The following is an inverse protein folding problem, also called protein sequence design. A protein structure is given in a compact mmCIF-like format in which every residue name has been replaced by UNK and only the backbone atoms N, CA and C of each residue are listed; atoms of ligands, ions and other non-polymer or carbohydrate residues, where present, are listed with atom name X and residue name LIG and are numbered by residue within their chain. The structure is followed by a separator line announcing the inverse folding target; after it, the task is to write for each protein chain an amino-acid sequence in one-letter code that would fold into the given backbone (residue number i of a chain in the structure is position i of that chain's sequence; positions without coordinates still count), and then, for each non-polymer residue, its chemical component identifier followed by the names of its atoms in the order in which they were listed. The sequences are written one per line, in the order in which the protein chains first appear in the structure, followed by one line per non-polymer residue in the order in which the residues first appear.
data_IF_452148429470
#
_entry.id   IF_452148429470
#
_cell.length_a   1.000
_cell.length_b   1.000
_cell.length_c   1.000
_cell.angle_alpha   90.00
_cell.angle_beta   90.00
_cell.angle_gamma   90.00
#
_symmetry.space_group_name_H-M   'P 1'
#
loop_
_entity.id
_entity.type
_entity.pdbx_description
1 polymer ?
#
# COMPACT_ATOMS: atom_id res chain seq x y z
N UNK A 1 34.64 17.23 61.16
CA UNK A 1 35.72 17.57 61.76
C UNK A 1 37.11 16.88 60.74
N UNK A 2 37.86 18.02 60.15
CA UNK A 2 39.09 17.67 59.55
C UNK A 2 38.66 16.44 58.32
N UNK A 3 39.99 16.63 57.10
CA UNK A 3 40.93 17.09 56.78
C UNK A 3 42.17 16.00 57.41
N UNK A 4 43.17 15.63 56.78
CA UNK A 4 43.94 15.45 55.26
C UNK A 4 43.92 14.55 54.82
N UNK A 5 44.88 14.77 53.55
CA UNK A 5 45.52 15.38 52.10
C UNK A 5 45.90 14.19 51.29
N UNK A 6 45.61 15.03 50.05
CA UNK A 6 45.84 14.72 48.71
C UNK A 6 46.86 13.62 48.30
N UNK A 7 46.50 13.10 47.11
CA UNK A 7 48.03 12.73 45.47
C UNK A 7 46.58 12.31 44.34
N UNK A 8 47.04 12.25 43.15
CA UNK A 8 47.42 13.04 42.19
C UNK A 8 48.43 12.77 41.45
N UNK A 9 47.53 12.80 40.00
CA UNK A 9 48.35 12.40 38.74
C UNK A 9 47.51 12.43 37.75
N UNK A 10 48.05 13.30 36.41
CA UNK A 10 47.19 14.08 35.32
C UNK A 10 46.91 12.96 34.39
N UNK A 11 46.34 13.91 33.50
CA UNK A 11 46.15 13.71 31.95
C UNK A 11 47.32 13.32 30.97
N UNK A 12 46.77 12.46 29.82
CA UNK A 12 47.36 13.05 28.70
C UNK A 12 46.57 12.76 27.89
N UNK A 13 45.93 13.73 26.81
CA UNK A 13 45.01 13.61 25.59
C UNK A 13 45.78 12.95 24.29
N UNK A 14 45.53 12.61 23.03
CA UNK A 14 46.19 12.37 22.15
C UNK A 14 45.69 13.10 21.09
N UNK A 15 46.05 14.00 19.66
CA UNK A 15 45.92 14.92 19.23
C UNK A 15 45.28 14.65 17.72
N UNK A 16 44.64 15.51 17.58
CA UNK A 16 43.43 15.14 16.12
C UNK A 16 44.70 15.80 15.13
N UNK A 17 44.41 14.97 13.43
CA UNK A 17 45.64 15.88 12.76
C UNK A 17 44.64 15.53 11.10
N UNK A 18 43.78 15.96 10.99
CA UNK A 18 43.71 16.66 9.59
C UNK A 18 44.29 18.15 9.21
N UNK A 19 44.69 17.83 8.28
CA UNK A 19 45.32 18.95 6.96
C UNK A 19 45.31 18.74 5.75
N UNK A 20 44.82 19.65 4.89
CA UNK A 20 45.50 19.80 3.21
C UNK A 20 46.59 19.08 3.05
N UNK A 21 46.18 18.36 1.55
CA UNK A 21 46.50 18.46 -0.24
C UNK A 21 45.44 18.40 -0.79
N UNK A 22 45.58 19.84 -1.35
CA UNK A 22 45.26 20.43 -2.80
C UNK A 22 45.95 21.13 -3.60
N UNK A 23 45.78 20.88 -4.63
CA UNK A 23 46.67 21.93 -6.18
C UNK A 23 47.74 22.09 -6.25
N UNK A 24 48.33 20.94 -7.07
CA UNK A 24 49.17 21.82 -8.89
C UNK A 24 48.62 21.62 -9.72
N UNK A 25 49.16 22.34 -10.91
CA UNK A 25 48.75 22.29 -12.21
C UNK A 25 49.82 21.50 -13.20
N UNK A 26 48.87 21.16 -13.96
CA UNK A 26 49.57 20.83 -15.32
C UNK A 26 49.13 18.84 -16.14
N UNK A 27 49.30 19.18 -17.46
CA UNK A 27 49.18 20.11 -18.71
C UNK A 27 49.52 18.64 -19.64
N UNK A 28 48.60 19.34 -20.81
CA UNK A 28 48.69 17.89 -22.54
C UNK A 28 47.82 17.04 -21.72
N UNK A 29 47.48 16.19 -23.13
CA UNK A 29 47.12 16.78 -24.55
C UNK A 29 46.18 15.57 -24.97
N UNK A 30 45.68 16.30 -26.56
CA UNK A 30 45.12 15.38 -27.32
C UNK A 30 43.82 14.41 -27.16
N UNK A 31 43.22 13.86 -28.42
CA UNK A 31 42.40 13.30 -28.38
C UNK A 31 42.37 12.18 -28.82
N UNK A 32 41.62 11.03 -29.96
CA UNK A 32 40.33 12.13 -30.99
C UNK A 32 39.24 11.41 -31.08
N UNK A 33 38.45 12.18 -32.18
CA UNK A 33 37.26 11.97 -32.70
C UNK A 33 36.40 11.28 -32.13
N UNK A 34 35.14 11.64 -31.22
CA UNK A 34 33.99 11.21 -31.89
C UNK A 34 33.18 11.92 -32.98
N UNK A 35 32.91 10.85 -33.98
CA UNK A 35 32.28 11.01 -35.31
C UNK A 35 30.97 11.34 -35.47
N UNK A 36 30.28 12.85 -35.46
CA UNK A 36 29.23 12.53 -35.99
C UNK A 36 28.98 12.21 -37.23
N UNK A 37 27.10 11.73 -37.09
CA UNK A 37 26.25 11.38 -38.25
C UNK A 37 25.52 12.00 -39.07
N UNK A 38 25.47 12.90 -39.11
CA UNK A 38 23.91 13.67 -40.46
C UNK A 38 23.33 12.65 -40.68
N UNK A 39 21.94 12.82 -40.33
CA UNK A 39 21.00 12.20 -41.58
C UNK A 39 20.35 13.28 -42.05
N UNK A 40 20.03 13.47 -43.65
CA UNK A 40 19.02 14.49 -43.41
C UNK A 40 17.64 14.13 -44.14
N UNK A 41 16.68 14.55 -44.62
CA UNK A 41 15.66 14.16 -44.40
C UNK A 41 14.93 13.81 -46.05
N UNK A 42 14.15 13.17 -46.00
CA UNK A 42 12.75 12.86 -46.87
C UNK A 42 11.81 12.30 -46.49
N UNK A 43 10.60 12.83 -46.39
CA UNK A 43 9.92 14.35 -48.05
C UNK A 43 8.64 13.19 -48.27
N UNK A 44 7.82 14.89 -48.21
CA UNK A 44 6.58 14.64 -48.42
C UNK A 44 6.06 14.24 -49.45
N UNK A 45 4.72 13.84 -48.97
CA UNK A 45 3.80 13.73 -50.84
C UNK A 45 2.37 13.72 -49.78
N UNK A 46 1.63 14.49 -50.30
CA UNK A 46 0.14 14.71 -50.52
C UNK A 46 -0.66 14.88 -51.59
N UNK A 47 -1.99 14.53 -51.39
CA UNK A 47 -2.73 14.23 -52.36
C UNK A 47 -4.22 14.80 -52.36
N UNK A 48 -4.92 15.56 -52.78
CA UNK A 48 -6.21 15.92 -52.91
C UNK A 48 -6.87 15.30 -53.09
N UNK A 49 -8.54 15.01 -52.78
CA UNK A 49 -9.60 14.02 -53.01
C UNK A 49 -10.86 13.72 -53.17
N UNK A 50 -11.44 15.22 -53.42
CA UNK A 50 -12.60 15.80 -53.29
C UNK A 50 -13.83 15.84 -52.81
N UNK A 51 -14.75 16.74 -52.41
CA UNK A 51 -16.05 16.37 -51.91
C UNK A 51 -17.36 15.97 -52.77
N UNK A 52 -18.47 15.57 -52.70
CA UNK A 52 -19.52 15.75 -53.34
C UNK A 52 -20.59 15.41 -52.46
N UNK A 53 -21.97 16.19 -52.45
CA UNK A 53 -22.45 16.56 -51.29
C UNK A 53 -23.70 16.56 -52.35
N UNK A 54 -24.83 15.85 -50.98
CA UNK A 54 -26.30 15.47 -51.38
C UNK A 54 -27.19 16.26 -50.01
N UNK A 55 -27.96 16.88 -50.85
CA UNK A 55 -29.11 17.75 -50.21
C UNK A 55 -30.26 16.45 -49.21
N UNK A 56 -31.45 17.43 -48.41
CA UNK A 56 -32.58 16.83 -48.07
C UNK A 56 -32.26 16.41 -46.49
N UNK A 57 -33.38 16.51 -45.50
CA UNK A 57 -34.49 17.60 -45.72
C UNK A 57 -34.59 17.72 -44.16
N UNK A 58 -35.79 18.60 -43.63
CA UNK A 58 -35.75 19.32 -42.21
C UNK A 58 -37.16 18.42 -41.98
N UNK A 59 -36.73 17.44 -40.40
CA UNK A 59 -38.27 17.03 -40.54
C UNK A 59 -37.66 16.11 -38.75
N UNK A 60 -38.29 16.40 -37.73
CA UNK A 60 -38.89 15.66 -36.45
C UNK A 60 -37.52 16.00 -35.23
N UNK A 61 -37.67 16.93 -34.30
CA UNK A 61 -36.76 16.19 -32.96
C UNK A 61 -37.77 15.13 -32.52
N UNK A 62 -36.56 14.20 -32.41
CA UNK A 62 -37.03 12.90 -31.45
C UNK A 62 -35.61 12.81 -30.50
N UNK A 63 -35.95 12.56 -29.42
CA UNK A 63 -35.20 12.30 -28.21
C UNK A 63 -34.07 10.77 -27.95
N UNK A 64 -33.13 10.83 -29.07
CA UNK A 64 -32.37 9.21 -29.21
C UNK A 64 -31.99 9.11 -27.62
N UNK A 65 -32.71 8.79 -26.86
CA UNK A 65 -32.09 7.90 -25.42
C UNK A 65 -31.50 6.90 -26.11
N UNK A 66 -30.57 6.54 -25.83
CA UNK A 66 -29.81 5.49 -26.31
C UNK A 66 -29.66 4.28 -24.72
N UNK A 67 -31.23 3.86 -24.99
CA UNK A 67 -31.21 3.32 -24.17
C UNK A 67 -30.12 1.99 -23.66
N UNK A 68 -29.53 1.88 -22.23
CA UNK A 68 -28.70 1.20 -22.38
C UNK A 68 -28.75 -0.71 -21.10
N UNK A 69 -29.47 -1.26 -21.31
CA UNK A 69 -30.03 -2.21 -20.91
C UNK A 69 -29.72 -3.28 -19.43
N UNK A 70 -30.08 -2.42 -18.19
CA UNK A 70 -30.10 -3.70 -17.35
C UNK A 70 -29.26 -3.30 -16.37
N UNK A 71 -29.84 -2.24 -15.77
CA UNK A 71 -29.47 -1.80 -14.39
C UNK A 71 -29.90 -2.48 -13.25
N UNK A 72 -30.71 -2.89 -13.49
CA UNK A 72 -31.80 -4.24 -12.10
C UNK A 72 -31.15 -5.55 -12.13
N UNK A 73 -31.12 -5.71 -11.30
CA UNK A 73 -30.65 -7.06 -9.95
C UNK A 73 -29.33 -7.46 -9.99
N UNK A 74 -28.15 -6.03 -9.85
CA UNK A 74 -26.86 -6.73 -8.97
C UNK A 74 -26.92 -7.28 -7.66
N UNK A 75 -27.16 -8.05 -7.52
CA UNK A 75 -27.22 -8.44 -5.68
C UNK A 75 -26.13 -7.98 -5.35
N UNK A 76 -25.77 -8.03 -4.13
CA UNK A 76 -24.82 -7.30 -3.23
C UNK A 76 -24.08 -8.08 -2.91
N UNK A 77 -22.54 -8.20 -3.36
CA UNK A 77 -21.85 -9.27 -2.29
C UNK A 77 -21.12 -8.66 -1.09
N UNK A 78 -21.50 -9.59 -0.10
CA UNK A 78 -20.82 -9.58 0.71
C UNK A 78 -19.71 -10.70 0.89
N UNK A 79 -18.43 -10.23 1.79
CA UNK A 79 -17.26 -11.28 1.95
C UNK A 79 -17.08 -11.59 3.48
N UNK A 80 -17.42 -12.51 3.52
CA UNK A 80 -16.97 -13.09 5.13
C UNK A 80 -15.89 -13.43 4.86
N UNK A 81 -15.03 -13.21 6.60
CA UNK A 81 -13.94 -13.55 6.88
C UNK A 81 -13.69 -13.87 8.64
N UNK A 82 -13.78 -15.03 8.87
CA UNK A 82 -13.95 -15.72 9.68
C UNK A 82 -15.63 -15.59 10.86
N UNK A 83 -15.66 -14.59 11.68
CA UNK A 83 -16.65 -13.88 12.15
C UNK A 83 -17.62 -12.49 11.06
N UNK A 84 -16.43 -12.09 10.93
CA UNK A 84 -16.69 -10.91 10.10
C UNK A 84 -17.71 -11.13 8.71
N UNK A 85 -18.76 -10.54 8.78
CA UNK A 85 -19.82 -10.37 7.38
C UNK A 85 -19.18 -8.69 7.03
N UNK A 86 -18.56 -8.63 6.08
CA UNK A 86 -18.17 -7.35 5.02
C UNK A 86 -19.18 -7.21 3.71
N UNK A 87 -20.15 -6.40 4.79
CA UNK A 87 -21.05 -6.07 3.24
C UNK A 87 -20.65 -5.19 1.71
N UNK A 88 -19.22 -4.59 2.04
CA UNK A 88 -18.27 -4.46 0.94
C UNK A 88 -17.32 -5.14 0.89
N UNK A 89 -17.14 -6.14 -0.52
CA UNK A 89 -15.94 -6.98 -0.34
C UNK A 89 -14.02 -6.25 -0.61
N UNK A 90 -14.20 -5.34 0.21
CA UNK A 90 -13.44 -4.27 0.08
C UNK A 90 -12.08 -4.34 1.25
N UNK A 91 -11.14 -3.97 1.32
CA UNK A 91 -9.86 -4.46 1.94
C UNK A 91 -9.09 -3.24 1.49
N UNK A 92 -8.52 -2.44 2.95
CA UNK A 92 -7.77 -1.54 2.49
C UNK A 92 -5.95 -2.23 2.73
N UNK A 93 -5.74 -2.09 1.55
CA UNK A 93 -4.22 -2.94 1.88
C UNK A 93 -2.90 -2.28 3.13
N UNK A 94 -2.60 -2.87 3.68
CA UNK A 94 -1.74 -2.45 4.43
C UNK A 94 -0.26 -1.78 4.10
N UNK A 95 -0.26 -0.34 4.06
CA UNK A 95 0.74 0.37 3.51
C UNK A 95 1.89 1.28 4.82
N UNK A 96 2.95 0.45 5.18
CA UNK A 96 4.05 1.17 5.90
C UNK A 96 3.85 2.47 5.36
N UNK A 97 4.21 3.58 6.73
CA UNK A 97 4.00 4.58 6.27
C UNK A 97 2.99 5.44 5.80
N UNK A 98 1.47 4.92 5.90
CA UNK A 98 0.46 4.93 5.07
C UNK A 98 -0.49 4.67 6.19
N UNK A 99 -0.80 3.81 6.34
CA UNK A 99 -2.26 2.96 7.16
C UNK A 99 -2.35 3.39 8.39
N UNK A 100 -1.51 4.29 9.04
CA UNK A 100 -1.55 4.44 10.76
C UNK A 100 -3.38 5.03 10.78
N UNK A 101 -3.34 5.29 11.99
CA UNK A 101 -4.57 5.26 12.73
C UNK A 101 -5.61 6.60 12.03
N UNK A 102 -4.62 7.38 11.75
CA UNK A 102 -5.13 8.90 11.05
C UNK A 102 -5.79 8.89 9.80
N UNK A 103 -5.37 7.67 9.12
CA UNK A 103 -5.78 7.61 7.75
C UNK A 103 -6.70 6.47 7.88
N UNK A 104 -6.74 5.26 8.84
CA UNK A 104 -8.05 4.41 8.22
C UNK A 104 -9.02 5.24 9.30
N UNK A 105 -9.01 6.06 10.44
CA UNK A 105 -10.03 6.99 10.71
C UNK A 105 -10.94 7.71 9.91
N UNK A 106 -10.01 8.89 8.74
CA UNK A 106 -10.12 9.56 7.70
C UNK A 106 -10.84 8.35 6.71
N UNK A 107 -10.27 7.20 6.33
CA UNK A 107 -11.31 6.71 5.73
C UNK A 107 -12.79 6.10 5.91
N UNK A 108 -12.68 5.32 7.28
CA UNK A 108 -14.20 5.23 8.08
C UNK A 108 -15.18 6.91 8.15
N UNK A 109 -14.70 8.03 8.28
CA UNK A 109 -14.95 9.42 8.48
C UNK A 109 -15.66 9.06 6.93
N UNK A 110 -14.99 9.18 6.54
CA UNK A 110 -15.57 9.34 4.72
C UNK A 110 -16.40 8.71 4.41
N UNK A 111 -16.27 7.04 4.72
CA UNK A 111 -17.27 5.91 4.19
C UNK A 111 -18.77 6.20 5.04
N UNK A 112 -18.41 6.62 5.98
CA UNK A 112 -19.41 6.57 6.78
C UNK A 112 -20.43 8.07 6.46
N UNK A 113 -19.79 8.84 6.21
CA UNK A 113 -20.66 10.54 5.74
C UNK A 113 -21.18 10.31 4.27
N UNK A 114 -20.40 9.47 3.42
CA UNK A 114 -20.90 9.38 1.99
C UNK A 114 -21.47 8.71 1.39
N UNK A 115 -21.39 7.08 2.08
CA UNK A 115 -22.17 5.64 2.03
C UNK A 115 -23.08 5.42 2.79
N UNK A 116 -22.99 6.01 4.27
CA UNK A 116 -23.47 5.70 4.98
C UNK A 116 -23.54 4.65 6.08
N UNK A 117 -22.30 3.96 5.74
CA UNK A 117 -21.87 2.75 6.06
C UNK A 117 -20.52 2.80 6.37
N UNK A 118 -19.98 1.53 7.27
CA UNK A 118 -18.42 1.38 7.26
C UNK A 118 -18.13 -0.03 6.98
N UNK A 119 -18.06 -0.59 6.09
CA UNK A 119 -18.77 -2.14 5.24
C UNK A 119 -16.85 -2.88 4.89
N UNK A 120 -16.06 -2.41 4.64
CA UNK A 120 -15.15 -2.97 4.34
C UNK A 120 -13.91 -3.39 5.55
N UNK A 121 -13.00 -3.74 5.55
CA UNK A 121 -11.85 -4.00 6.39
C UNK A 121 -10.84 -3.42 6.53
N UNK A 122 -10.05 -2.58 7.40
CA UNK A 122 -9.17 -1.10 6.89
C UNK A 122 -7.74 -1.91 8.15
N UNK A 123 -6.60 -2.64 7.52
CA UNK A 123 -5.84 -3.11 7.94
C UNK A 123 -4.74 -1.92 8.40
N UNK A 124 -4.53 -2.15 9.18
CA UNK A 124 -3.07 -1.10 10.34
C UNK A 124 -1.69 -1.40 8.97
N UNK A 125 -0.45 -0.43 9.60
CA UNK A 125 0.54 -0.95 9.04
C UNK A 125 1.32 -2.25 9.50
N UNK A 126 2.17 -2.57 8.76
CA UNK A 126 3.06 -3.90 8.76
C UNK A 126 3.85 -3.66 10.08
N UNK A 127 3.37 -4.62 11.08
CA UNK A 127 4.14 -4.73 12.44
C UNK A 127 5.25 -5.93 12.28
N UNK A 128 6.30 -6.19 12.81
CA UNK A 128 7.49 -7.01 12.92
C UNK A 128 6.79 -8.00 14.21
N UNK A 129 6.77 -9.01 14.06
CA UNK A 129 6.50 -10.21 15.52
C UNK A 129 7.30 -9.84 16.38
N UNK A 130 8.66 -10.28 16.00
CA UNK A 130 9.58 -9.85 17.33
C UNK A 130 9.54 -8.77 17.61
N UNK A 131 9.49 -7.56 17.32
CA UNK A 131 9.27 -6.49 17.83
C UNK A 131 7.82 -6.39 18.97
N UNK A 132 6.87 -6.85 18.44
CA UNK A 132 5.79 -6.83 18.96
C UNK A 132 6.23 -7.15 20.08
N UNK A 133 6.95 -8.91 20.63
CA UNK A 133 6.92 -9.43 21.52
C UNK A 133 8.08 -9.11 22.56
N UNK A 134 9.00 -8.14 21.75
CA UNK A 134 10.01 -7.55 22.44
C UNK A 134 9.82 -6.10 22.83
N UNK A 135 8.14 -5.94 22.84
CA UNK A 135 7.20 -4.59 23.21
C UNK A 135 7.95 -3.19 22.74
N UNK A 136 8.91 -3.20 21.47
CA UNK A 136 9.58 -2.06 20.96
C UNK A 136 8.66 -0.68 20.86
N UNK A 137 8.69 0.37 21.43
CA UNK A 137 7.95 1.58 21.32
C UNK A 137 6.86 1.93 20.40
N UNK A 138 7.73 1.98 19.14
CA UNK A 138 7.45 2.40 17.82
C UNK A 138 6.58 1.50 17.53
N UNK A 139 6.87 0.29 17.92
CA UNK A 139 6.10 -1.30 17.00
C UNK A 139 4.38 -1.06 17.97
N UNK A 140 4.65 -0.71 19.28
CA UNK A 140 3.70 -1.11 20.21
C UNK A 140 2.26 0.45 19.96
N UNK A 141 3.57 1.59 19.23
CA UNK A 141 2.55 2.34 19.22
C UNK A 141 1.76 2.47 17.43
N UNK A 142 2.46 1.41 16.71
CA UNK A 142 1.67 1.35 14.84
C UNK A 142 0.75 0.28 15.48
N UNK A 143 0.78 -0.41 17.05
CA UNK A 143 -0.58 -1.25 16.79
C UNK A 143 -1.77 -0.70 17.50
N UNK A 144 -2.13 1.16 17.33
CA UNK A 144 -2.58 1.65 18.08
C UNK A 144 -3.98 1.75 16.79
N UNK A 145 -4.84 1.67 17.48
CA UNK A 145 -6.55 1.91 16.87
C UNK A 145 -7.66 2.97 17.31
N UNK A 146 -8.21 3.30 16.61
CA UNK A 146 -9.24 4.36 17.42
C UNK A 146 -10.14 3.52 18.09
N UNK A 147 -10.85 4.24 18.92
CA UNK A 147 -11.94 3.70 19.93
C UNK A 147 -13.12 3.21 18.90
N UNK A 148 -13.41 3.96 18.11
CA UNK A 148 -14.59 3.86 17.19
C UNK A 148 -14.02 2.81 16.02
N UNK A 149 -12.87 2.41 15.94
CA UNK A 149 -12.16 1.43 14.82
C UNK A 149 -12.51 -0.52 15.07
N UNK A 150 -13.56 -0.93 14.52
CA UNK A 150 -14.11 -1.97 14.95
C UNK A 150 -14.41 -3.04 13.52
N UNK A 151 -14.05 -3.82 12.97
CA UNK A 151 -12.87 -4.67 13.84
C UNK A 151 -11.45 -4.13 13.53
N UNK A 152 -11.06 -4.13 14.59
CA UNK A 152 -9.26 -3.93 14.82
C UNK A 152 -8.68 -5.61 13.60
N UNK A 153 -7.48 -4.82 12.50
CA UNK A 153 -6.93 -5.50 11.85
C UNK A 153 -5.65 -5.62 11.65
N UNK A 154 -5.05 -6.04 12.31
CA UNK A 154 -3.13 -6.09 12.41
C UNK A 154 -2.63 -6.61 11.35
N UNK A 155 -1.71 -5.96 11.17
CA UNK A 155 -0.42 -7.29 9.90
C UNK A 155 0.63 -7.32 10.39
N UNK A 156 1.23 -8.50 10.74
CA UNK A 156 1.81 -9.05 11.45
C UNK A 156 3.00 -9.71 10.44
N UNK A 157 4.67 -8.91 10.16
CA UNK A 157 5.46 -9.78 9.54
C UNK A 157 6.24 -10.44 10.23
N UNK A 158 6.89 -11.64 9.91
CA UNK A 158 7.62 -12.93 10.48
C UNK A 158 8.59 -13.24 9.21
N UNK A 159 9.59 -14.22 10.29
CA UNK A 159 10.14 -15.31 8.80
C UNK A 159 10.83 -16.25 10.24
N UNK A 160 9.68 -16.87 11.27
CA UNK A 160 9.85 -17.52 12.33
C UNK A 160 9.07 -18.06 12.96
N UNK A 161 8.40 -19.46 13.33
CA UNK A 161 6.92 -19.82 13.91
C UNK A 161 7.07 -18.91 15.34
N UNK A 162 8.15 -19.01 16.04
CA UNK A 162 8.75 -18.65 17.15
C UNK A 162 7.81 -17.43 17.89
N UNK A 163 8.34 -16.15 17.54
CA UNK A 163 8.11 -15.26 17.48
C UNK A 163 6.70 -14.89 16.75
N UNK A 164 6.28 -16.16 15.61
CA UNK A 164 5.07 -16.04 15.29
C UNK A 164 4.10 -16.44 16.37
N UNK A 165 3.57 -17.13 17.14
CA UNK A 165 3.19 -17.38 17.86
C UNK A 165 3.06 -17.08 19.20
N UNK A 166 4.02 -16.30 19.23
CA UNK A 166 4.51 -15.58 20.44
C UNK A 166 3.53 -14.04 20.14
N UNK A 167 3.88 -14.07 19.00
CA UNK A 167 3.02 -12.10 18.51
C UNK A 167 1.57 -12.58 18.46
N UNK A 168 1.08 -13.60 17.68
CA UNK A 168 -0.33 -13.75 17.84
C UNK A 168 -0.93 -14.05 18.73
N UNK A 169 -0.16 -15.33 19.68
CA UNK A 169 -0.97 -14.91 21.34
C UNK A 169 -0.57 -13.88 22.21
N UNK A 170 0.10 -12.89 21.91
CA UNK A 170 0.15 -11.57 22.36
C UNK A 170 -0.90 -11.04 22.03
N UNK A 171 -1.41 -11.28 20.99
CA UNK A 171 -2.59 -10.50 20.68
C UNK A 171 -3.41 -10.76 20.93
N UNK A 172 -3.89 -12.03 21.13
CA UNK A 172 -5.23 -12.41 21.72
C UNK A 172 -5.23 -11.80 23.33
N UNK A 173 -3.93 -12.29 24.38
CA UNK A 173 -4.01 -12.15 25.54
C UNK A 173 -4.47 -10.71 26.05
N UNK A 174 -3.46 -9.89 25.52
CA UNK A 174 -3.66 -8.64 25.59
C UNK A 174 -4.62 -7.79 24.44
N UNK A 175 -5.63 -8.23 24.22
CA UNK A 175 -7.06 -7.75 23.18
C UNK A 175 -6.44 -6.82 22.17
N UNK A 176 -5.32 -6.96 21.71
CA UNK A 176 -4.79 -5.72 20.94
C UNK A 176 -5.34 -5.19 19.26
N UNK A 177 -6.01 -6.77 19.08
CA UNK A 177 -6.84 -6.56 17.74
C UNK A 177 -7.68 -7.85 17.33
N UNK A 178 -8.63 -7.42 16.90
CA UNK A 178 -9.64 -8.65 16.26
C UNK A 178 -9.31 -9.34 15.15
N UNK A 179 -8.44 -8.96 14.18
CA UNK A 179 -8.10 -9.34 13.17
C UNK A 179 -6.72 -9.75 12.74
N UNK A 180 -5.60 -10.90 12.50
CA UNK A 180 -4.66 -10.80 12.03
C UNK A 180 -4.29 -10.98 10.79
N UNK A 181 -3.62 -9.96 9.93
CA UNK A 181 -3.07 -10.35 8.30
C UNK A 181 -1.74 -11.01 8.44
N UNK A 182 -0.88 -11.57 7.51
CA UNK A 182 0.06 -12.22 7.59
C UNK A 182 0.81 -11.62 6.33
N UNK A 183 2.03 -10.60 6.65
CA UNK A 183 3.14 -9.95 5.37
C UNK A 183 4.17 -11.06 4.60
N UNK A 184 3.34 -11.49 3.66
CA UNK A 184 4.35 -12.71 2.66
C UNK A 184 4.29 -11.71 1.26
N UNK A 185 4.00 -10.35 0.90
CA UNK A 185 4.06 -9.76 0.04
C UNK A 185 4.64 -8.31 -0.39
N UNK A 186 5.40 -8.48 0.72
CA UNK A 186 6.68 -6.76 0.93
C UNK A 186 7.99 -7.46 -0.20
N UNK A 187 8.58 -6.82 -1.60
CA UNK A 187 9.45 -6.69 -1.99
C UNK A 187 10.47 -5.86 -1.69
N UNK A 188 10.27 -5.41 -0.25
CA UNK A 188 11.12 -4.01 -0.36
C UNK A 188 12.92 -5.34 0.50
N UNK A 189 14.33 -4.54 -0.35
CA UNK A 189 14.86 -5.27 0.15
C UNK A 189 15.72 -5.43 1.33
N UNK A 190 14.99 -4.56 2.37
CA UNK A 190 15.93 -4.79 3.62
C UNK A 190 14.97 -6.00 4.66
N UNK A 191 13.27 -6.66 4.02
CA UNK A 191 12.88 -7.40 4.17
C UNK A 191 13.17 -8.80 3.42
N UNK A 192 13.39 -8.95 2.27
CA UNK A 192 13.73 -9.87 1.26
C UNK A 192 14.80 -10.54 1.33
N UNK A 193 15.98 -9.70 1.94
CA UNK A 193 17.11 -10.35 2.08
C UNK A 193 17.26 -11.05 3.55
N UNK A 194 16.60 -11.25 4.47
CA UNK A 194 16.22 -11.63 5.63
C UNK A 194 15.10 -13.15 5.38
N UNK A 195 14.97 -13.46 3.92
CA UNK A 195 13.79 -14.63 3.74
C UNK A 195 12.20 -14.00 3.93
N UNK A 196 12.14 -13.03 4.06
CA UNK A 196 10.50 -12.52 4.69
C UNK A 196 10.34 -11.76 3.68
N UNK A 197 8.77 -11.38 3.66
CA UNK A 197 7.84 -10.74 2.85
C UNK A 197 7.56 -11.87 1.79
N UNK A 198 7.94 -11.53 0.27
CA UNK A 198 7.24 -12.08 -0.78
C UNK A 198 8.23 -12.91 -0.96
N UNK A 199 9.99 -12.93 -0.49
CA UNK A 199 10.84 -13.94 -0.11
C UNK A 199 10.43 -15.65 0.19
N UNK A 200 9.34 -15.18 1.29
CA UNK A 200 8.69 -16.22 2.66
C UNK A 200 8.40 -17.61 1.96
N UNK A 201 7.75 -17.13 0.85
CA UNK A 201 7.07 -18.71 0.38
C UNK A 201 7.46 -19.47 -0.77
N UNK A 202 8.46 -19.22 -1.06
CA UNK A 202 9.63 -20.23 -1.71
C UNK A 202 9.64 -21.41 -0.77
N UNK A 203 10.01 -20.86 0.71
CA UNK A 203 10.32 -21.67 1.59
C UNK A 203 8.61 -22.80 2.50
N UNK A 204 8.46 -23.47 1.26
CA UNK A 204 7.07 -23.63 1.67
C UNK A 204 7.10 -24.80 2.79
N UNK A 205 7.48 -25.33 3.28
CA UNK A 205 7.23 -25.94 5.17
C UNK A 205 7.72 -25.06 5.94
N UNK A 206 8.27 -24.10 5.83
CA UNK A 206 8.78 -23.04 6.80
C UNK A 206 7.65 -22.22 6.75
N UNK A 207 6.74 -21.57 5.42
CA UNK A 207 5.56 -21.12 5.44
C UNK A 207 4.35 -21.79 5.89
N UNK A 208 4.36 -22.63 5.72
CA UNK A 208 3.61 -23.41 7.02
C UNK A 208 3.39 -23.54 8.30
N UNK A 209 4.53 -24.02 8.29
CA UNK A 209 4.57 -24.09 10.22
C UNK A 209 4.59 -22.39 10.60
N UNK A 210 4.74 -21.17 9.88
CA UNK A 210 4.66 -20.16 10.39
C UNK A 210 3.25 -19.27 10.35
N UNK A 211 2.27 -19.70 9.33
CA UNK A 211 0.66 -19.69 9.12
C UNK A 211 0.12 -20.55 10.19
N UNK A 212 0.67 -21.72 10.35
CA UNK A 212 0.23 -22.55 11.86
C UNK A 212 0.56 -22.25 12.63
N UNK A 213 1.92 -21.48 13.11
CA UNK A 213 2.25 -20.72 13.95
C UNK A 213 1.26 -19.33 14.75
N UNK A 214 0.59 -18.94 13.58
CA UNK A 214 -0.16 -17.68 14.17
C UNK A 214 -1.67 -18.32 13.95
N UNK A 215 -2.34 -19.57 13.41
CA UNK A 215 -3.52 -19.90 13.43
C UNK A 215 -3.04 -20.75 14.42
N UNK A 216 -3.04 -21.70 15.57
CA UNK A 216 -2.35 -22.20 16.67
C UNK A 216 -2.53 -21.07 17.60
N UNK A 217 -1.94 -20.03 17.34
CA UNK A 217 -1.97 -19.01 19.05
C UNK A 217 -3.61 -18.44 19.35
N UNK A 218 -4.47 -18.33 18.22
CA UNK A 218 -5.70 -17.96 17.93
C UNK A 218 -6.95 -19.05 18.55
N UNK A 219 -6.26 -20.22 18.58
CA UNK A 219 -7.44 -20.95 18.62
C UNK A 219 -8.48 -20.59 20.21
N UNK A 220 -9.26 -21.09 20.36
CA UNK A 220 -9.86 -21.21 21.35
C UNK A 220 -11.09 -19.90 21.10
N UNK A 221 -10.34 -18.72 19.68
CA UNK A 221 -10.91 -17.37 19.92
C UNK A 221 -11.79 -17.10 18.20
N UNK A 222 -12.22 -15.95 18.02
CA UNK A 222 -13.06 -15.60 17.12
C UNK A 222 -12.10 -14.58 15.96
N UNK A 223 -10.66 -14.63 16.34
CA UNK A 223 -9.61 -13.91 15.95
C UNK A 223 -9.61 -14.60 14.31
N UNK A 224 -9.91 -14.16 13.27
CA UNK A 224 -9.08 -15.17 11.97
C UNK A 224 -7.64 -14.44 11.84
N UNK A 225 -7.18 -15.35 11.32
CA UNK A 225 -5.90 -14.78 10.38
C UNK A 225 -6.15 -15.34 9.01
N UNK A 226 -5.83 -14.14 8.40
CA UNK A 226 -4.98 -13.90 6.79
C UNK A 226 -3.94 -14.27 6.21
N UNK A 227 -3.40 -14.37 4.83
CA UNK A 227 -2.38 -14.06 4.48
C UNK A 227 -2.20 -13.49 3.00
N UNK A 228 -1.70 -12.58 3.18
CA UNK A 228 -1.20 -11.63 1.86
C UNK A 228 0.23 -11.94 1.01
N UNK A 229 0.18 -12.62 -0.30
CA UNK A 229 1.49 -12.79 -1.07
C UNK A 229 1.41 -11.73 -2.08
N UNK A 230 2.26 -12.23 -3.06
CA UNK A 230 2.78 -11.70 -4.63
C UNK A 230 2.89 -12.87 -5.27
N UNK A 231 2.52 -12.80 -6.55
CA UNK A 231 2.87 -14.07 -8.13
C UNK A 231 3.94 -14.88 -7.46
N UNK A 232 4.80 -14.73 -7.01
CA UNK A 232 6.10 -15.25 -6.53
C UNK A 232 7.67 -14.15 -6.52
N UNK A 233 8.54 -14.64 -6.29
CA UNK A 233 9.65 -13.53 -5.91
C UNK A 233 10.24 -13.29 -7.73
N UNK A 234 10.23 -13.69 -8.45
CA UNK A 234 10.15 -13.25 -10.05
C UNK A 234 9.09 -13.98 -10.92
N UNK A 235 9.69 -14.14 -12.30
CA UNK A 235 8.84 -14.68 -13.09
C UNK A 235 9.29 -16.15 -13.40
N UNK A 236 10.73 -16.21 -12.76
CA UNK A 236 11.01 -17.66 -12.68
C UNK A 236 10.28 -18.81 -11.31
N UNK A 237 10.12 -18.01 -10.06
CA UNK A 237 10.16 -18.68 -9.13
C UNK A 237 8.31 -17.74 -8.29
N UNK A 238 7.41 -18.59 -9.44
CA UNK A 238 6.08 -18.53 -9.02
C UNK A 238 5.52 -19.22 -7.62
N UNK A 239 4.92 -18.54 -6.81
CA UNK A 239 4.64 -19.29 -5.49
C UNK A 239 3.26 -19.75 -5.02
N UNK A 240 2.26 -18.51 -5.18
CA UNK A 240 1.32 -18.10 -5.19
C UNK A 240 0.32 -18.87 -5.30
N UNK A 241 0.33 -20.33 -6.00
CA UNK A 241 -1.10 -21.22 -6.03
C UNK A 241 -0.10 -22.53 -5.16
N UNK A 242 1.04 -22.70 -4.71
CA UNK A 242 1.60 -23.70 -2.98
C UNK A 242 1.15 -22.62 -2.14
N UNK A 243 1.41 -21.42 -1.98
CA UNK A 243 1.26 -20.71 -0.72
C UNK A 243 0.15 -20.29 -0.69
N UNK A 244 -1.21 -20.35 -1.55
CA UNK A 244 -2.72 -19.98 -1.04
C UNK A 244 -3.14 -21.66 -0.70
N UNK A 245 -2.55 -22.47 -1.13
CA UNK A 245 -3.08 -23.91 -0.88
C UNK A 245 -2.10 -23.97 0.34
N UNK A 246 -1.34 -24.05 1.06
CA UNK A 246 -0.62 -24.11 2.05
C UNK A 246 -1.29 -23.56 3.44
N UNK A 247 -1.28 -21.91 3.28
CA UNK A 247 -2.35 -21.64 4.17
C UNK A 247 -3.56 -21.31 4.23
N UNK A 248 -4.48 -22.33 3.20
CA UNK A 248 -6.15 -22.82 3.37
C UNK A 248 -5.95 -24.10 4.02
N UNK A 249 -4.81 -25.00 3.87
CA UNK A 249 -4.25 -26.19 4.96
C UNK A 249 -3.87 -26.24 6.65
N UNK A 250 -3.28 -24.95 6.66
CA UNK A 250 -2.83 -24.45 7.77
C UNK A 250 -3.84 -23.21 8.51
N UNK A 251 -5.00 -23.65 7.98
CA UNK A 251 -6.26 -22.66 8.66
C UNK A 251 -6.33 -20.93 8.62
N UNK A 252 -5.95 -20.64 7.69
CA UNK A 252 -5.83 -19.25 7.24
C UNK A 252 -7.35 -18.95 6.53
N UNK A 253 -8.21 -17.97 7.10
CA UNK A 253 -9.67 -17.90 7.04
C UNK A 253 -9.91 -17.04 5.83
N UNK A 254 -9.09 -16.33 5.28
CA UNK A 254 -8.69 -15.98 3.90
C UNK A 254 -7.38 -15.68 3.51
N UNK A 255 -7.14 -15.77 2.16
CA UNK A 255 -6.01 -15.49 1.50
C UNK A 255 -5.65 -13.91 0.18
N UNK A 256 -4.59 -13.30 -0.03
CA UNK A 256 -4.64 -12.14 -0.89
C UNK A 256 -4.09 -12.15 -1.74
N UNK A 257 -3.81 -12.34 -3.23
CA UNK A 257 -2.88 -12.02 -4.13
C UNK A 257 -2.61 -11.11 -4.61
N UNK A 258 -1.38 -9.77 -4.58
CA UNK A 258 -0.82 -9.01 -5.18
C UNK A 258 -0.97 -9.74 -6.80
N UNK A 259 -1.26 -9.27 -7.77
CA UNK A 259 -1.05 -9.50 -9.02
C UNK A 259 0.52 -9.10 -9.57
N UNK A 260 1.64 -9.52 -9.11
CA UNK A 260 2.86 -8.92 -9.47
C UNK A 260 3.75 -9.70 -8.62
N UNK A 261 4.76 -10.29 -9.24
CA UNK A 261 6.14 -10.98 -8.23
C UNK A 261 6.89 -9.98 -8.07
N UNK A 262 7.33 -9.95 -6.95
CA UNK A 262 8.21 -9.44 -6.10
C UNK A 262 8.96 -8.57 -7.33
N UNK A 263 10.23 -8.87 -8.36
CA UNK A 263 11.07 -7.83 -8.87
C UNK A 263 10.20 -7.16 -9.71
N UNK A 264 9.13 -7.61 -10.10
CA UNK A 264 7.85 -6.32 -10.92
C UNK A 264 7.87 -4.69 -9.76
N UNK A 265 7.69 -5.27 -8.66
CA UNK A 265 7.78 -4.44 -8.14
C UNK A 265 6.18 -3.64 -8.13
N UNK A 266 6.01 -2.59 -8.73
CA UNK A 266 5.05 -1.56 -9.39
C UNK A 266 5.36 -1.43 -10.70
N UNK A 267 5.72 -1.64 -11.57
CA UNK A 267 6.67 -1.93 -12.79
C UNK A 267 5.06 -2.90 -13.98
N UNK A 268 5.25 -2.36 -15.20
CA UNK A 268 4.16 -3.09 -15.76
C UNK A 268 2.67 -3.27 -15.49
N UNK A 269 1.40 -3.55 -15.80
CA UNK A 269 0.16 -4.27 -15.26
C UNK A 269 0.45 -4.85 -13.96
N UNK A 270 -0.69 -5.42 -13.57
CA UNK A 270 -0.97 -5.98 -12.85
C UNK A 270 -1.03 -7.19 -13.41
N UNK A 271 -1.09 -8.46 -13.29
CA UNK A 271 -1.87 -9.94 -14.02
C UNK A 271 -2.62 -10.39 -13.38
N UNK A 272 -3.76 -9.87 -13.72
CA UNK A 272 -5.25 -10.79 -13.03
C UNK A 272 -5.52 -12.33 -13.41
N UNK A 273 -5.21 -12.73 -14.43
CA UNK A 273 -5.28 -13.95 -14.78
C UNK A 273 -4.47 -15.03 -13.52
N UNK A 274 -3.77 -14.41 -13.08
CA UNK A 274 -2.71 -15.47 -11.77
C UNK A 274 -3.79 -15.08 -10.42
N UNK A 275 -4.81 -13.95 -10.34
CA UNK A 275 -6.33 -13.74 -9.65
C UNK A 275 -7.12 -15.07 -10.34
N UNK A 276 -7.03 -15.03 -10.97
CA UNK A 276 -8.21 -16.12 -11.78
C UNK A 276 -7.94 -17.92 -11.28
N UNK A 277 -6.72 -17.97 -11.66
CA UNK A 277 -6.15 -19.32 -11.43
C UNK A 277 -5.40 -19.90 -9.84
N UNK A 278 -5.57 -18.61 -9.00
CA UNK A 278 -5.45 -18.66 -7.22
C UNK A 278 -7.26 -19.42 -6.69
N UNK A 279 -8.12 -18.52 -7.77
CA UNK A 279 -9.46 -18.63 -6.92
C UNK A 279 -9.81 -19.99 -7.31
N UNK A 280 -9.48 -20.73 -8.60
CA UNK A 280 -10.06 -21.88 -9.22
C UNK A 280 -9.13 -23.00 -8.57
N UNK A 281 -7.84 -22.32 -8.52
CA UNK A 281 -6.86 -23.55 -7.07
C UNK A 281 -7.45 -23.32 -5.64
N UNK A 282 -7.86 -22.50 -4.65
CA UNK A 282 -8.18 -22.41 -3.64
C UNK A 282 -9.30 -22.41 -3.92
N UNK A 283 -10.43 -22.80 -3.20
CA UNK A 283 -11.69 -23.36 -3.55
C UNK A 283 -12.66 -23.27 -1.77
N UNK A 284 -11.92 -23.32 -0.51
CA UNK A 284 -11.87 -23.58 0.57
C UNK A 284 -12.29 -22.33 1.24
N UNK A 285 -11.53 -21.30 0.96
CA UNK A 285 -11.37 -19.91 1.70
C UNK A 285 -11.56 -18.61 0.40
N UNK A 286 -12.01 -17.43 1.03
CA UNK A 286 -11.65 -16.06 0.26
C UNK A 286 -10.63 -16.26 -0.37
N UNK A 287 -10.78 -16.21 -1.57
CA UNK A 287 -9.80 -15.39 -2.20
C UNK A 287 -9.91 -14.00 -2.62
N UNK A 288 -9.11 -13.12 -2.38
CA UNK A 288 -9.17 -11.53 -2.62
C UNK A 288 -8.56 -10.90 -3.44
N UNK A 289 -8.26 -10.54 -4.68
CA UNK A 289 -7.88 -9.71 -5.99
C UNK A 289 -7.38 -8.80 -5.35
N UNK A 290 -5.77 -8.31 -5.27
CA UNK A 290 -4.70 -7.03 -5.13
C UNK A 290 -4.24 -6.62 -6.53
N UNK A 291 -4.49 -5.41 -7.03
CA UNK A 291 -3.36 -4.63 -7.94
C UNK A 291 -4.04 -3.48 -9.18
N UNK A 292 -3.28 -2.87 -9.27
CA UNK A 292 -4.19 -1.69 -10.01
C UNK A 292 -5.67 -1.15 -10.04
N UNK A 293 -6.02 -1.37 -8.99
CA UNK A 293 -7.44 -0.66 -8.58
C UNK A 293 -7.45 0.83 -8.15
N UNK A 294 -7.77 1.85 -9.02
CA UNK A 294 -7.92 3.41 -8.68
C UNK A 294 -8.85 3.78 -8.72
N UNK A 295 -10.16 3.06 -9.26
CA UNK A 295 -11.57 3.64 -8.99
C UNK A 295 -12.48 2.38 -8.93
N UNK A 296 -13.27 2.57 -8.21
CA UNK A 296 -14.66 1.51 -8.26
C UNK A 296 -14.66 0.90 -9.27
N UNK A 297 -14.58 1.21 -10.48
CA UNK A 297 -15.03 0.32 -11.30
C UNK A 297 -13.66 -0.65 -11.73
N UNK A 298 -12.76 -0.34 -11.57
CA UNK A 298 -11.58 -1.14 -11.31
C UNK A 298 -12.15 -2.37 -10.65
N UNK A 299 -12.11 -2.31 -9.38
CA UNK A 299 -13.17 -3.29 -8.64
C UNK A 299 -13.72 -4.35 -9.06
N UNK A 300 -15.07 -3.49 -9.89
CA UNK A 300 -15.80 -4.66 -10.31
C UNK A 300 -15.30 -5.15 -11.35
N UNK A 301 -14.52 -4.83 -12.48
CA UNK A 301 -13.52 -5.54 -13.48
C UNK A 301 -13.04 -6.33 -13.22
N UNK A 302 -12.16 -6.37 -12.09
CA UNK A 302 -11.90 -7.23 -11.30
C UNK A 302 -12.10 -8.66 -10.57
N UNK A 303 -13.60 -8.26 -9.91
CA UNK A 303 -13.87 -9.58 -9.54
C UNK A 303 -14.91 -9.79 -10.47
N UNK A 304 -15.71 -8.87 -11.91
CA UNK A 304 -15.91 -10.01 -12.55
C UNK A 304 -15.39 -10.83 -13.47
N UNK A 305 -13.51 -10.58 -14.03
CA UNK A 305 -13.03 -10.90 -14.59
C UNK A 305 -12.11 -12.43 -13.85
N UNK A 306 -12.05 -12.21 -12.62
CA UNK A 306 -10.99 -13.48 -11.99
C UNK A 306 -12.27 -13.98 -11.04
N UNK A 307 -13.75 -13.28 -10.51
CA UNK A 307 -14.48 -14.57 -9.72
C UNK A 307 -13.76 -14.43 -8.24
N UNK A 308 -12.81 -13.69 -8.13
CA UNK A 308 -12.24 -13.62 -6.44
C UNK A 308 -13.65 -12.81 -5.67
N UNK A 309 -13.56 -13.06 -4.36
CA UNK A 309 -14.58 -12.95 -3.58
C UNK A 309 -14.37 -11.57 -3.09
N UNK A 310 -13.42 -10.84 -3.10
CA UNK A 310 -13.35 -9.54 -2.62
C UNK A 310 -11.63 -9.13 -3.08
N UNK A 311 -11.87 -7.29 -3.30
CA UNK A 311 -10.66 -6.87 -3.73
C UNK A 311 -9.68 -6.51 -2.25
N UNK A 312 -8.54 -6.18 -2.48
CA UNK A 312 -7.44 -4.89 -1.77
C UNK A 312 -7.32 -4.04 -2.38
N UNK A 313 -7.07 -2.99 -1.68
CA UNK A 313 -7.16 -1.51 -2.52
C UNK A 313 -5.74 -0.86 -1.49
N UNK A 314 -4.70 -0.84 -2.59
CA UNK A 314 -3.10 -0.26 -2.22
C UNK A 314 -3.14 1.46 -2.58
N UNK A 315 -2.32 1.40 -3.77
CA UNK A 315 -2.30 2.97 -4.38
C UNK A 315 -3.27 3.86 -4.78
N UNK A 316 -4.11 2.90 -4.77
CA UNK A 316 -5.56 3.80 -5.33
C UNK A 316 -5.85 4.71 -4.25
N UNK A 317 -6.41 4.57 -3.35
CA UNK A 317 -6.54 5.75 -2.01
C UNK A 317 -5.48 6.35 -1.34
N UNK A 318 -4.25 6.17 -2.21
CA UNK A 318 -3.31 7.41 -1.50
C UNK A 318 -3.82 8.99 -2.34
N UNK A 319 -3.98 9.93 -0.96
CA UNK A 319 -4.90 11.65 -1.71
C UNK A 319 -6.37 11.06 -2.16
N UNK A 320 -6.84 9.96 -1.60
CA UNK A 320 -8.37 9.54 -2.03
C UNK A 320 -8.81 8.33 -0.95
N UNK A 321 -8.90 8.98 0.15
CA UNK A 321 -9.60 8.34 1.49
C UNK A 321 -10.89 8.21 1.26
N UNK A 322 -11.96 8.87 0.43
CA UNK A 322 -12.89 9.05 0.11
C UNK A 322 -12.99 7.46 -0.94
N UNK A 323 -12.53 7.33 -1.43
CA UNK A 323 -12.11 6.03 -2.46
C UNK A 323 -13.20 4.70 -2.05
N UNK A 324 -13.56 4.64 -0.58
CA UNK A 324 -13.89 3.64 0.04
C UNK A 324 -15.23 3.81 0.13
N UNK A 325 -16.11 5.11 -0.35
CA UNK A 325 -17.36 5.35 -0.03
C UNK A 325 -17.69 5.10 -1.60
N UNK A 326 -17.22 5.42 -2.69
CA UNK A 326 -17.20 5.10 -3.76
C UNK A 326 -17.57 3.69 -3.95
N UNK A 327 -16.54 2.63 -3.77
CA UNK A 327 -16.45 1.45 -3.79
C UNK A 327 -17.44 1.00 -2.90
N UNK A 328 -17.72 1.20 -1.94
CA UNK A 328 -19.22 0.99 -0.90
C UNK A 328 -20.15 0.83 -1.73
N UNK A 329 -20.22 2.21 -2.33
CA UNK A 329 -21.81 2.56 -3.25
C UNK A 329 -22.24 1.41 -3.97
N UNK A 330 -21.17 1.19 -4.71
CA UNK A 330 -21.01 0.55 -5.98
C UNK A 330 -21.61 -0.83 -5.82
N UNK A 331 -20.64 -1.62 -4.83
CA UNK A 331 -20.64 -2.97 -4.66
C UNK A 331 -22.01 -3.22 -3.17
N UNK A 332 -22.84 -2.47 -2.82
CA UNK A 332 -24.12 -2.29 -1.98
C UNK A 332 -24.96 -1.56 -2.68
N UNK A 333 -24.75 -1.10 -4.24
CA UNK A 333 -25.84 -0.78 -4.79
C UNK A 333 -26.24 0.65 -5.16
N UNK A 334 -25.95 1.42 -4.07
CA UNK A 334 -25.96 2.90 -3.99
C UNK A 334 -25.54 3.59 -4.75
N UNK A 335 -26.52 4.77 -5.03
CA UNK A 335 -25.77 5.59 -5.95
C UNK A 335 -24.48 6.25 -4.80
N UNK A 336 -23.10 6.66 -5.86
CA UNK A 336 -22.00 7.01 -5.04
C UNK A 336 -21.85 8.44 -5.85
N UNK A 337 -21.42 8.86 -4.09
CA UNK A 337 -21.26 10.31 -4.26
C UNK A 337 -20.98 10.94 -5.36
N UNK A 338 -20.99 12.23 -5.22
CA UNK A 338 -19.76 13.17 -6.34
C UNK A 338 -18.43 13.26 -5.53
N UNK A 339 -17.50 12.75 -6.77
CA UNK A 339 -16.18 12.92 -5.97
C UNK A 339 -15.69 14.28 -5.26
N UNK A 340 -15.07 14.71 -4.52
CA UNK A 340 -14.66 16.23 -3.92
C UNK A 340 -14.03 17.01 -4.71
N UNK A 341 -14.40 17.95 -4.30
CA UNK A 341 -14.38 19.42 -4.97
C UNK A 341 -12.92 19.80 -4.17
N UNK A 342 -12.34 20.78 -4.90
CA UNK A 342 -10.73 21.16 -4.37
C UNK A 342 -10.86 21.85 -3.10
N UNK A 343 -12.23 22.02 -2.98
CA UNK A 343 -12.50 23.29 -1.46
C UNK A 343 -12.65 21.89 -0.13
N UNK A 344 -13.38 20.48 -0.98
CA UNK A 344 -13.60 19.47 0.18
C UNK A 344 -12.30 18.73 0.11
N UNK A 345 -11.57 18.87 -0.81
CA UNK A 345 -10.19 17.73 -0.38
C UNK A 345 -9.35 18.85 0.55
N UNK A 346 -9.48 20.35 0.56
CA UNK A 346 -9.05 20.82 1.73
C UNK A 346 -9.14 20.55 2.72
N UNK A 347 -10.93 20.48 3.04
CA UNK A 347 -11.22 20.21 4.31
C UNK A 347 -10.69 18.91 4.59
N UNK A 348 -10.46 17.66 3.57
CA UNK A 348 -10.10 16.34 3.72
C UNK A 348 -8.29 16.21 4.02
N UNK A 349 -7.37 17.35 3.69
CA UNK A 349 -5.88 17.48 4.23
C UNK A 349 -6.18 17.72 5.40
N UNK A 350 -7.07 18.54 5.87
CA UNK A 350 -6.77 19.63 7.17
C UNK A 350 -7.05 18.43 7.98
N UNK A 351 -8.22 17.62 7.64
CA UNK A 351 -8.85 16.38 8.99
C UNK A 351 -7.28 15.43 8.64
N UNK A 352 -7.07 15.06 7.96
CA UNK A 352 -5.46 14.40 8.10
C UNK A 352 -4.87 14.91 8.59
N UNK A 353 -4.50 16.30 8.68
CA UNK A 353 -3.24 16.78 9.75
C UNK A 353 -3.69 17.14 11.24
N UNK A 354 -5.03 16.89 11.42
CA UNK A 354 -5.20 16.87 12.64
C UNK A 354 -5.07 15.42 13.16
N UNK A 355 -5.72 14.41 12.50
CA UNK A 355 -5.55 12.98 13.11
C UNK A 355 -4.15 12.81 13.28
N UNK A 356 -3.25 13.25 12.24
CA UNK A 356 -1.73 12.72 12.10
C UNK A 356 -1.12 14.07 13.58
N UNK A 357 -1.43 14.82 14.10
CA UNK A 357 -1.13 15.68 14.85
C UNK A 357 -1.63 15.17 15.92
N UNK A 358 -2.49 14.50 16.65
CA UNK A 358 -3.65 13.85 17.33
C UNK A 358 -2.56 12.73 17.52
N UNK A 359 -2.30 11.65 16.72
CA UNK A 359 -1.68 10.55 16.65
C UNK A 359 0.26 10.80 17.17
N UNK A 360 0.49 11.24 16.61
CA UNK A 360 2.43 11.78 16.19
C UNK A 360 2.57 12.93 17.19
N UNK A 361 2.02 13.76 17.38
CA UNK A 361 2.26 15.19 18.38
C UNK A 361 2.70 16.07 16.88
N UNK A 362 2.17 17.43 16.46
CA UNK A 362 1.95 18.44 15.92
C UNK A 362 3.29 18.60 14.54
N UNK A 363 4.55 18.28 15.00
CA UNK A 363 5.62 18.51 14.52
C UNK A 363 6.10 16.97 13.51
N UNK A 364 5.56 16.07 14.11
CA UNK A 364 5.74 14.71 13.33
C UNK A 364 4.41 14.77 12.42
N UNK A 365 3.35 15.07 13.08
CA UNK A 365 2.22 14.90 12.23
C UNK A 365 2.18 16.04 10.65
N UNK A 366 3.20 17.49 11.00
CA UNK A 366 2.92 17.94 10.08
C UNK A 366 4.29 17.81 8.89
N UNK A 367 4.89 17.03 9.67
CA UNK A 367 6.02 16.27 8.69
C UNK A 367 5.54 14.99 8.13
N UNK A 368 4.60 14.27 8.23
CA UNK A 368 3.83 13.13 7.87
C UNK A 368 3.17 13.47 6.86
N UNK A 369 2.02 14.80 7.27
CA UNK A 369 0.82 15.34 5.86
C UNK A 369 1.56 15.31 4.64
N UNK A 370 2.51 16.00 4.48
CA UNK A 370 3.74 16.23 3.36
C UNK A 370 3.83 15.45 2.27
N UNK A 371 4.02 14.04 2.57
CA UNK A 371 3.74 13.33 1.24
C UNK A 371 2.46 12.83 0.74
N UNK A 372 1.82 13.06 1.68
CA UNK A 372 0.30 12.92 1.18
C UNK A 372 -0.32 14.03 0.28
N UNK A 373 0.17 15.20 0.41
CA UNK A 373 -0.27 16.67 -0.19
C UNK A 373 -0.43 16.19 -1.76
N UNK A 374 1.11 16.30 -2.01
CA UNK A 374 1.53 15.23 -3.13
C UNK A 374 0.21 14.62 -4.24
N UNK A 375 -0.27 13.91 -3.10
CA UNK A 375 -1.42 12.54 -3.67
C UNK A 375 -2.44 13.40 -3.84
N UNK A 376 -3.12 14.60 -3.12
CA UNK A 376 -4.48 15.15 -3.08
C UNK A 376 -4.42 15.87 -4.30
N UNK A 377 -3.33 16.66 -3.60
CA UNK A 377 -2.69 17.58 -5.59
C UNK A 377 -2.64 17.16 -6.78
N UNK A 378 -2.67 15.78 -6.53
CA UNK A 378 -2.62 15.36 -8.01
C UNK A 378 -3.82 15.67 -8.84
N UNK A 379 -3.62 16.01 -10.40
CA UNK A 379 -4.35 16.31 -11.06
C UNK A 379 -4.83 17.94 -11.16
N UNK A 380 -4.85 18.22 -9.88
CA UNK A 380 -5.89 19.49 -9.29
C UNK A 380 -4.88 21.00 -9.81
N UNK A 381 -5.27 22.10 -10.63
CA UNK A 381 -4.12 23.27 -10.64
C UNK A 381 -3.71 24.15 -9.75
N UNK A 382 -3.23 23.38 -8.37
CA UNK A 382 -2.58 23.96 -7.38
C UNK A 382 -1.71 24.71 -7.36
N UNK A 383 -1.32 24.90 -8.24
CA UNK A 383 0.36 26.40 -8.68
C UNK A 383 1.09 25.54 -7.99
N UNK A 384 2.50 26.31 -8.59
CA UNK A 384 3.77 25.03 -8.06
C UNK A 384 4.19 25.21 -7.08
N UNK A 385 4.19 26.72 -6.79
CA UNK A 385 4.87 27.05 -5.36
C UNK A 385 3.85 27.00 -4.43
N UNK A 386 2.60 26.69 -4.25
CA UNK A 386 1.59 26.81 -3.34
C UNK A 386 1.99 24.97 -3.08
N UNK A 387 1.54 24.27 -3.98
CA UNK A 387 2.31 22.56 -3.78
C UNK A 387 3.46 22.28 -2.90
N UNK A 388 4.63 23.80 -3.06
CA UNK A 388 5.91 23.52 -2.75
C UNK A 388 5.82 24.09 -1.44
N UNK A 389 4.90 24.92 -0.97
CA UNK A 389 5.20 25.41 0.52
C UNK A 389 3.99 24.51 1.32
N UNK A 390 3.31 23.91 0.86
CA UNK A 390 2.78 22.90 1.88
C UNK A 390 3.24 21.49 2.00
N UNK A 391 4.41 21.69 0.69
CA UNK A 391 5.19 20.39 1.08
C UNK A 391 6.23 20.67 2.32
N UNK A 392 6.48 21.75 2.71
CA UNK A 392 7.28 21.71 3.59
C UNK A 392 6.40 22.61 4.82
N UNK A 393 5.45 22.35 5.33
CA UNK A 393 4.21 23.00 6.27
C UNK A 393 4.92 22.17 7.86
N UNK A 394 4.76 23.04 8.73
CA UNK A 394 5.27 22.82 9.89
C UNK A 394 3.63 22.91 11.28
N UNK A 395 3.56 23.50 11.33
CA UNK A 395 1.66 23.80 11.89
C UNK A 395 0.30 23.58 11.32
N UNK A 396 -0.65 23.28 11.98
CA UNK A 396 -1.81 23.50 11.46
C UNK A 396 -2.48 24.23 11.49
N UNK A 397 -1.68 25.47 11.54
CA UNK A 397 -1.82 26.68 11.13
C UNK A 397 -1.19 27.24 10.16
N UNK A 398 0.29 26.37 9.51
CA UNK A 398 0.22 27.05 8.32
C UNK A 398 -0.22 26.02 7.20
N UNK A 399 -1.10 25.23 7.58
CA UNK A 399 -1.56 24.31 6.71
C UNK A 399 -3.31 25.17 6.38
N UNK A 400 -3.52 25.77 7.33
CA UNK A 400 -4.98 26.49 7.29
C UNK A 400 -4.69 27.27 6.22
N UNK A 401 -3.24 28.81 6.84
CA UNK A 401 -3.13 29.75 5.53
C UNK A 401 -2.74 28.82 4.49
N UNK A 402 -2.32 28.00 4.05
CA UNK A 402 -1.71 27.50 2.70
C UNK A 402 -3.38 27.10 2.08
N UNK A 403 -4.38 26.70 2.64
CA UNK A 403 -5.33 25.68 1.85
C UNK A 403 -6.25 26.81 1.41
N UNK A 404 -6.48 27.96 2.76
CA UNK A 404 -7.46 29.10 2.22
C UNK A 404 -7.15 29.41 1.11
N UNK A 405 -5.82 29.24 0.41
CA UNK A 405 -5.19 29.84 -0.54
C UNK A 405 -5.96 29.25 -2.13
N UNK A 406 -6.57 28.08 -1.74
CA UNK A 406 -6.78 26.82 -2.97
C UNK A 406 -8.57 27.61 -3.33
N UNK A 407 -8.59 27.50 -4.92
CA UNK A 407 -9.76 27.60 -5.35
C UNK A 407 -10.71 26.57 -5.39
N UNK A 408 -12.69 27.08 -4.13
CA UNK A 408 -12.38 25.83 -3.84
C UNK A 408 -13.85 25.21 -4.52
N UNK A 409 -13.86 25.87 -5.83
CA UNK A 409 -14.97 24.95 -6.64
C UNK A 409 -14.61 24.30 -7.71
N UNK A 410 -12.91 23.95 -7.95
CA UNK A 410 -12.73 23.34 -8.80
C UNK A 410 -13.25 21.72 -8.64
N UNK A 411 -13.86 21.21 -9.88
CA UNK A 411 -14.39 20.13 -9.51
C UNK A 411 -13.40 19.11 -9.46
N UNK A 412 -13.22 17.69 -9.33
CA UNK A 412 -12.07 16.63 -9.26
C UNK A 412 -12.33 16.23 -10.40
N UNK A 413 -10.39 16.22 -11.18
CA UNK A 413 -10.41 16.44 -12.82
C UNK A 413 -10.13 15.08 -13.14
N UNK A 414 -10.81 14.77 -14.26
CA UNK A 414 -10.43 13.08 -14.94
C UNK A 414 -9.20 12.98 -14.88
N UNK A 415 -8.21 13.80 -14.89
CA UNK A 415 -6.96 13.39 -14.96
C UNK A 415 -6.25 13.04 -13.17
N UNK A 416 -7.23 13.12 -12.48
CA UNK A 416 -6.83 12.64 -11.30
C UNK A 416 -7.45 11.18 -10.60
N UNK A 417 -8.02 10.59 -11.70
CA UNK A 417 -7.89 9.32 -11.65
C UNK A 417 -6.76 8.37 -12.10
N UNK A 418 -6.22 7.30 -11.50
CA UNK A 418 -5.11 6.34 -11.86
C UNK A 418 -4.01 6.31 -10.86
N UNK A 419 -2.40 5.87 -11.57
CA UNK A 419 -1.81 5.35 -10.42
C UNK A 419 -0.61 6.48 -9.83
N UNK A 420 -1.12 6.44 -8.76
CA UNK A 420 -0.34 6.94 -7.32
C UNK A 420 0.97 7.03 -6.23
N UNK A 421 1.33 7.64 -6.41
CA UNK A 421 2.73 6.83 -5.27
C UNK A 421 3.85 6.70 -6.30
N UNK A 422 5.08 5.93 -5.75
CA UNK A 422 6.20 5.38 -6.80
C UNK A 422 5.73 4.07 -7.80
N UNK A 423 6.00 5.01 -8.68
CA UNK A 423 5.80 4.03 -9.76
C UNK A 423 7.83 4.16 -10.16
N UNK A 424 7.83 2.33 -10.88
CA UNK A 424 9.45 2.10 -10.43
C UNK A 424 9.30 1.44 -11.50
N UNK A 425 10.82 1.08 -11.79
CA UNK A 425 11.30 -0.59 -12.44
C UNK A 425 11.27 -1.61 -11.66
N UNK A 426 10.72 -2.49 -12.69
CA UNK A 426 11.20 -3.93 -12.23
C UNK A 426 12.83 -4.28 -11.87
N UNK A 427 13.53 -5.08 -10.97
CA UNK A 427 14.87 -5.21 -10.77
C UNK A 427 14.71 -6.44 -9.77
N UNK A 428 16.16 -7.10 -9.57
CA UNK A 428 16.18 -8.14 -8.70
C UNK A 428 15.87 -8.06 -7.64
N UNK A 429 15.37 -8.77 -6.95
CA UNK A 429 15.13 -9.46 -5.57
C UNK A 429 16.50 -10.02 -4.61
N UNK A 430 16.20 -9.33 -3.70
CA UNK A 430 17.80 -9.52 -2.90
C UNK A 430 17.41 -10.28 -1.87
N UNK A 431 17.83 -11.85 -1.92
CA UNK A 431 17.25 -13.05 -1.02
C UNK A 431 18.71 -13.32 0.21
N UNK A 432 18.30 -13.76 1.02
CA UNK A 432 19.64 -14.55 1.64
C UNK A 432 20.64 -15.35 0.40
N UNK A 433 21.87 -15.71 0.66
CA UNK A 433 22.40 -16.92 -0.02
C UNK A 433 21.86 -18.52 0.40
N UNK A 434 21.87 -18.76 -0.68
CA UNK A 434 21.17 -20.44 -0.66
C UNK A 434 19.96 -20.48 -0.46
N UNK A 435 18.75 -19.49 -1.00
CA UNK A 435 18.18 -19.31 -0.34
C UNK A 435 16.93 -19.82 -1.51
N UNK A 436 17.56 -20.24 -2.75
CA UNK A 436 16.37 -20.67 -3.82
C UNK A 436 17.14 -22.62 -3.71
N UNK A 437 18.39 -22.83 -3.58
CA UNK A 437 18.71 -24.20 -3.35
C UNK A 437 17.41 -25.69 -2.48
N UNK A 438 16.89 -25.33 -1.92
CA UNK A 438 16.22 -25.92 -1.46
C UNK A 438 14.75 -25.32 -1.28
N UNK A 439 13.25 -25.53 -1.93
CA UNK A 439 12.07 -24.98 -1.22
C UNK A 439 11.52 -25.76 0.07
N UNK A 440 11.92 -26.59 0.23
CA UNK A 440 11.44 -27.98 1.12
C UNK A 440 12.10 -27.17 2.80
N UNK A 441 13.33 -26.67 2.74
CA UNK A 441 14.13 -26.29 3.93
C UNK A 441 13.25 -25.60 5.01
N UNK A 442 13.50 -25.79 6.38
CA UNK A 442 12.66 -24.90 7.38
C UNK A 442 14.01 -24.32 8.26
N UNK A 443 15.01 -24.15 7.62
CA UNK A 443 15.62 -22.93 8.65
C UNK A 443 15.39 -21.63 8.43
N UNK A 444 15.16 -21.49 9.70
CA UNK A 444 15.01 -19.71 9.73
C UNK A 444 16.39 -18.79 9.63
N UNK A 445 15.90 -17.84 8.75
CA UNK A 445 17.44 -17.30 8.19
C UNK A 445 17.94 -16.25 9.39
N UNK A 446 19.33 -16.21 9.20
CA UNK A 446 20.05 -15.54 10.22
C UNK A 446 19.87 -13.92 10.12
N UNK A 447 19.96 -13.30 11.69
CA UNK A 447 19.36 -12.34 10.74
C UNK A 447 17.94 -11.83 11.59
N UNK A 448 16.86 -12.76 10.71
CA UNK A 448 15.75 -12.32 11.32
C UNK A 448 15.49 -11.43 12.12
N UNK A 449 16.06 -11.55 13.40
CA UNK A 449 16.41 -10.53 14.62
C UNK A 449 16.09 -9.42 14.65
N UNK A 450 16.35 -8.56 13.40
CA UNK A 450 17.03 -7.24 13.57
C UNK A 450 15.91 -6.64 12.87
N UNK A 451 15.12 -5.78 13.94
CA UNK A 451 13.83 -4.60 14.15
C UNK A 451 13.79 -3.83 13.16
N UNK A 452 13.35 -4.38 12.09
CA UNK A 452 12.61 -3.24 10.57
C UNK A 452 11.22 -3.53 10.36
N UNK A 453 10.65 -2.36 10.53
CA UNK A 453 8.92 -2.74 9.89
C UNK A 453 9.38 -1.95 8.39
N UNK A 454 8.16 -2.31 7.18
CA UNK A 454 8.75 -2.19 6.12
C UNK A 454 8.80 -0.68 5.83
N UNK A 455 8.22 0.07 6.47
CA UNK A 455 8.80 1.74 5.63
C UNK A 455 10.28 2.35 6.22
#
# INVERSE_FOLDING_TARGET
MAHLRTRGLQRRERPDARRDRRARRGAAGDGPEVRDRQAAPRGAAASDGREEGRQESAGGIISLVTDTPGCEGRTARSLRIGPFDLRSPVVLAPMAGVTNVAFRTLCRELELSRAGTVSGLYVCEMVTARALVERHPVTMHMTTFAPEESPRSLQLYTVDPVNTYAAAKMIVDENLADHIDMNFGCPVPKVTRRGGGAALPYKRRLFGQIVSAAVRATEGTDIPVTVKFRIGIDDEHHTHLDAGRIAAEEGAAAVALHARTAAQRYSGSADWDQIAALKAHVTNVPVLGNGDIFDARDALAMMAATGCDGVVIGRGCLGRPWLFAELSAAFTGATPATPPTLGEVAQIIRRHGELLAAHFGEDKGMRDIRKHVAWYMHGFPAGADLRRSMALVKTISELDDLLEQLDPDVPFPAAANGPRGRQGSAASVTLPEGWLDDPDDCTVPAGADVMHSGG
#
